data_IF_918209426320
#
_entry.id   IF_918209426320
#
_cell.length_a   1.000
_cell.length_b   1.000
_cell.length_c   1.000
_cell.angle_alpha   90.00
_cell.angle_beta   90.00
_cell.angle_gamma   90.00
#
_symmetry.space_group_name_H-M   'P 1'
#
loop_
_entity.id
_entity.type
_entity.pdbx_description
1 polymer ?
#
# COMPACT_ATOMS: atom_id res chain seq x y z
N UNK A 1 0.57 -1.98 -8.97
CA UNK A 1 1.03 -1.66 -9.88
C UNK A 1 2.37 -2.86 -10.46
N UNK A 2 2.79 -2.61 -11.69
CA UNK A 2 3.64 -3.46 -11.79
C UNK A 2 5.59 -3.22 -11.42
N UNK A 3 6.12 -4.15 -10.15
CA UNK A 3 7.31 -4.12 -9.77
C UNK A 3 8.35 -4.24 -10.94
N UNK A 4 9.03 -3.85 -11.57
CA UNK A 4 10.05 -4.38 -12.70
C UNK A 4 11.07 -5.35 -11.67
N UNK A 5 11.53 -6.30 -11.70
CA UNK A 5 12.77 -7.07 -11.08
C UNK A 5 14.25 -6.63 -11.52
N UNK A 6 14.45 -6.38 -12.65
CA UNK A 6 15.77 -5.88 -12.98
C UNK A 6 15.86 -4.04 -13.08
N UNK A 7 15.27 -3.53 -11.91
CA UNK A 7 15.15 -2.17 -11.58
C UNK A 7 15.30 -1.38 -10.67
N UNK A 8 15.81 -1.25 -10.02
CA UNK A 8 16.90 -0.81 -8.83
C UNK A 8 15.15 -0.04 -7.97
N UNK A 9 15.42 0.20 -6.52
CA UNK A 9 14.26 0.70 -6.32
C UNK A 9 14.03 2.06 -6.70
N UNK A 10 14.77 3.15 -7.02
CA UNK A 10 14.96 4.38 -7.15
C UNK A 10 14.01 4.52 -8.60
N UNK A 11 14.43 3.46 -10.02
CA UNK A 11 14.32 3.39 -11.31
C UNK A 11 12.83 2.99 -11.36
N UNK A 12 12.57 2.24 -10.29
CA UNK A 12 11.15 1.78 -10.38
C UNK A 12 10.17 2.84 -9.94
N UNK A 13 10.26 3.82 -8.77
CA UNK A 13 9.80 5.11 -8.94
C UNK A 13 10.18 5.89 -9.59
N UNK A 14 10.91 6.08 -10.38
CA UNK A 14 10.86 7.02 -11.24
C UNK A 14 9.88 6.59 -12.87
N UNK A 15 10.09 5.62 -12.78
CA UNK A 15 9.33 5.05 -13.49
C UNK A 15 7.87 5.41 -13.23
N UNK A 16 7.54 5.07 -12.16
CA UNK A 16 5.85 5.04 -11.80
C UNK A 16 5.47 6.66 -11.60
N UNK A 17 6.60 7.79 -11.64
CA UNK A 17 6.32 9.21 -11.36
C UNK A 17 5.26 9.22 -12.42
N UNK A 18 4.22 10.74 -12.23
CA UNK A 18 3.25 11.11 -13.69
C UNK A 18 4.26 11.61 -14.58
N UNK A 19 4.03 11.77 -16.13
CA UNK A 19 4.92 12.03 -17.04
C UNK A 19 4.13 13.64 -16.72
N UNK A 20 5.64 14.55 -16.69
CA UNK A 20 4.98 15.88 -16.97
C UNK A 20 4.75 16.36 -18.20
N UNK A 21 3.21 17.09 -18.52
CA UNK A 21 2.81 17.40 -19.19
C UNK A 21 3.60 18.05 -20.37
N UNK A 22 4.76 18.61 -19.78
CA UNK A 22 5.30 19.72 -20.87
C UNK A 22 6.15 18.96 -21.62
N UNK A 23 6.27 18.59 -22.85
CA UNK A 23 7.33 18.28 -23.45
C UNK A 23 6.57 16.95 -24.72
N UNK A 24 7.48 16.62 -25.65
CA UNK A 24 7.24 16.15 -26.85
C UNK A 24 7.50 14.69 -26.43
N UNK A 25 6.67 13.52 -26.59
CA UNK A 25 6.89 12.34 -26.47
C UNK A 25 8.44 11.89 -26.64
N UNK A 26 9.61 11.78 -25.84
CA UNK A 26 10.62 12.05 -26.53
C UNK A 26 11.68 11.15 -25.34
N UNK A 27 12.00 10.01 -26.09
CA UNK A 27 13.34 8.84 -25.52
C UNK A 27 13.77 9.16 -24.16
N UNK A 28 14.13 10.21 -23.59
CA UNK A 28 15.17 10.51 -22.50
C UNK A 28 14.12 11.50 -21.33
N UNK A 29 13.38 10.91 -20.60
CA UNK A 29 12.98 11.86 -19.77
C UNK A 29 14.28 11.85 -18.51
N UNK A 30 15.13 12.94 -18.49
CA UNK A 30 15.30 13.42 -16.60
C UNK A 30 14.11 14.25 -15.96
N UNK A 31 14.24 12.86 -14.81
CA UNK A 31 12.74 13.80 -14.02
C UNK A 31 13.40 15.09 -13.24
N UNK A 32 12.04 15.88 -13.82
CA UNK A 32 12.51 17.80 -12.97
C UNK A 32 12.87 17.38 -11.30
N UNK A 33 13.28 18.68 -11.32
CA UNK A 33 13.92 18.47 -9.70
C UNK A 33 12.97 18.20 -8.97
N UNK A 34 11.20 18.33 -9.20
CA UNK A 34 10.68 18.27 -8.27
C UNK A 34 9.60 16.92 -7.74
N UNK A 35 10.21 16.36 -9.40
CA UNK A 35 10.07 14.85 -8.94
C UNK A 35 10.68 13.96 -7.97
N UNK A 36 12.26 14.26 -8.29
CA UNK A 36 13.38 13.91 -7.43
C UNK A 36 13.01 13.84 -6.19
N UNK A 37 12.57 15.60 -5.47
CA UNK A 37 11.95 15.58 -4.09
C UNK A 37 11.20 14.53 -3.92
N UNK A 38 9.97 14.44 -4.34
CA UNK A 38 8.94 13.58 -4.28
C UNK A 38 9.62 12.22 -4.32
N UNK A 39 10.07 11.75 -4.80
CA UNK A 39 10.82 10.49 -4.90
C UNK A 39 11.65 10.10 -4.05
N UNK A 40 12.63 10.90 -3.07
CA UNK A 40 13.15 10.91 -2.11
C UNK A 40 12.17 10.66 -0.86
N UNK A 41 10.79 11.84 -0.93
CA UNK A 41 9.78 11.82 0.10
C UNK A 41 9.30 10.33 0.11
N UNK A 42 8.65 9.72 -0.90
CA UNK A 42 8.36 8.90 -1.20
C UNK A 42 9.23 7.20 -0.54
N UNK A 43 10.48 7.33 -0.33
CA UNK A 43 11.32 6.18 -0.39
C UNK A 43 11.53 6.03 1.73
N UNK A 44 11.49 7.34 1.59
CA UNK A 44 11.63 7.19 2.90
C UNK A 44 10.33 7.39 4.05
N UNK A 45 9.17 7.87 2.73
CA UNK A 45 7.90 7.48 3.85
C UNK A 45 7.56 6.11 3.78
N UNK A 46 8.26 4.86 2.95
CA UNK A 46 7.79 3.53 2.89
C UNK A 46 9.00 2.86 3.28
N UNK A 47 10.28 3.77 3.84
CA UNK A 47 11.21 3.26 4.75
C UNK A 47 12.33 2.05 3.85
N UNK A 48 12.22 2.51 2.67
CA UNK A 48 13.32 1.99 1.40
C UNK A 48 14.81 2.69 1.02
N UNK A 49 14.93 3.36 2.33
CA UNK A 49 16.16 4.33 2.04
C UNK A 49 17.41 3.33 1.45
N UNK A 50 17.29 2.60 3.16
CA UNK A 50 18.85 1.93 2.89
C UNK A 50 18.65 0.40 1.92
N UNK A 51 17.98 0.37 0.77
CA UNK A 51 17.92 -0.37 -0.36
C UNK A 51 17.52 0.08 -1.60
N UNK A 52 17.75 1.53 -2.07
CA UNK A 52 17.21 2.49 -2.81
C UNK A 52 17.81 2.23 -4.27
N UNK A 53 19.31 1.84 -4.11
CA UNK A 53 19.77 1.33 -5.41
C UNK A 53 20.11 -0.27 -5.36
N UNK A 54 19.18 -0.67 -4.82
CA UNK A 54 18.93 -2.49 -4.73
C UNK A 54 18.42 -2.70 -5.71
N UNK A 55 18.35 -3.76 -6.93
CA UNK A 55 17.41 -4.35 -7.79
C UNK A 55 16.37 -4.90 -7.20
N UNK A 56 14.87 -4.59 -7.53
CA UNK A 56 13.77 -5.04 -6.74
C UNK A 56 13.26 -6.54 -6.57
N UNK A 57 14.26 -7.43 -7.95
CA UNK A 57 14.37 -8.74 -7.59
C UNK A 57 15.08 -9.60 -6.53
N UNK A 58 16.01 -8.30 -5.47
CA UNK A 58 16.74 -8.90 -4.29
C UNK A 58 16.06 -8.37 -3.26
N UNK A 59 15.06 -7.81 -3.51
CA UNK A 59 14.33 -7.36 -1.89
C UNK A 59 13.78 -8.46 -1.72
N UNK A 60 13.66 -8.54 -0.21
CA UNK A 60 12.66 -9.32 0.69
C UNK A 60 11.31 -8.93 0.20
N UNK A 61 10.39 -10.27 0.71
CA UNK A 61 8.65 -10.00 0.05
C UNK A 61 7.86 -8.74 1.05
N UNK A 62 8.34 -8.65 1.75
CA UNK A 62 8.03 -7.42 2.82
C UNK A 62 8.77 -5.62 1.86
N UNK A 63 9.78 -5.83 1.52
CA UNK A 63 10.13 -5.03 0.82
C UNK A 63 9.74 -4.53 -0.43
N UNK A 64 9.37 -5.47 -1.12
CA UNK A 64 8.91 -5.26 -2.91
C UNK A 64 7.43 -4.97 -2.46
N UNK A 65 6.58 -5.40 -1.28
CA UNK A 65 5.34 -4.68 -0.72
C UNK A 65 5.01 -3.38 -0.80
N UNK A 66 6.52 -2.75 0.31
CA UNK A 66 6.27 -1.65 0.36
C UNK A 66 6.72 -0.69 -1.06
N UNK A 67 7.75 -1.20 -1.70
CA UNK A 67 7.75 -1.12 -3.27
C UNK A 67 6.53 -0.28 -3.95
N UNK A 68 5.81 -1.36 -3.93
CA UNK A 68 4.63 -1.57 -4.55
C UNK A 68 3.38 -0.58 -4.46
N UNK A 69 3.18 -0.20 -2.82
CA UNK A 69 2.60 0.85 -1.82
C UNK A 69 3.39 2.31 -2.77
N UNK A 70 4.76 2.32 -2.76
CA UNK A 70 5.80 3.64 -2.81
C UNK A 70 5.03 3.80 -4.47
N UNK A 71 4.77 2.86 -5.18
CA UNK A 71 4.98 3.10 -6.88
C UNK A 71 3.33 3.83 -6.96
N UNK A 72 2.96 3.26 -5.71
CA UNK A 72 1.35 4.01 -5.93
C UNK A 72 1.83 5.91 -5.82
N UNK A 73 2.28 6.14 -4.50
CA UNK A 73 2.32 7.08 -3.89
C UNK A 73 2.76 8.23 -4.47
N UNK A 74 3.93 8.15 -5.04
CA UNK A 74 4.39 8.90 -6.34
C UNK A 74 3.77 9.42 -7.38
N UNK A 75 2.26 9.01 -7.66
CA UNK A 75 1.51 9.56 -8.32
C UNK A 75 0.51 10.60 -7.48
N UNK A 76 0.95 10.89 -6.28
CA UNK A 76 -0.06 11.50 -5.37
C UNK A 76 -1.57 11.15 -5.56
N UNK A 77 -1.80 9.87 -5.41
CA UNK A 77 -3.53 9.81 -5.86
C UNK A 77 -4.08 10.23 -4.74
N UNK A 78 -5.19 10.91 -5.08
CA UNK A 78 -6.70 11.23 -3.85
C UNK A 78 -7.08 9.68 -2.87
N UNK A 79 -7.27 8.37 -4.06
CA UNK A 79 -8.10 7.14 -3.25
C UNK A 79 -6.43 6.15 -3.37
N UNK A 80 -6.47 5.30 -2.81
CA UNK A 80 -5.64 4.06 -2.85
C UNK A 80 -6.12 3.12 -2.51
N UNK A 81 -6.43 1.96 -3.71
CA UNK A 81 -6.50 0.51 -2.93
C UNK A 81 -5.56 -0.19 -2.63
N UNK A 82 -5.48 -0.96 -1.98
CA UNK A 82 -4.90 -1.66 -1.49
C UNK A 82 -5.31 -3.17 -1.56
N UNK A 83 -4.74 -4.29 -1.96
CA UNK A 83 -5.31 -5.82 -1.52
C UNK A 83 -4.41 -6.77 -1.08
N UNK A 84 -4.50 -6.92 0.02
CA UNK A 84 -3.97 -8.31 0.76
C UNK A 84 -2.38 -7.36 1.16
N UNK A 85 -2.05 -6.65 1.54
CA UNK A 85 -1.31 -6.31 2.33
C UNK A 85 -0.38 -6.40 3.40
N UNK A 86 -1.06 -7.55 4.40
CA UNK A 86 -0.22 -8.46 4.98
C UNK A 86 0.13 -9.78 4.22
N UNK A 87 -0.38 -10.14 3.21
CA UNK A 87 -0.15 -11.53 3.12
C UNK A 87 1.45 -11.93 2.77
N UNK A 88 1.95 -12.64 3.89
CA UNK A 88 3.29 -13.32 3.83
C UNK A 88 4.47 -12.65 4.11
N UNK A 89 4.01 -11.41 5.13
CA UNK A 89 4.88 -10.77 5.72
C UNK A 89 4.49 -11.81 7.32
N UNK A 90 5.78 -11.44 8.29
CA UNK A 90 6.21 -11.70 9.27
C UNK A 90 5.31 -11.12 10.20
N UNK A 91 4.97 -10.97 11.59
CA UNK A 91 4.29 -10.22 12.14
C UNK A 91 4.56 -8.82 12.99
N UNK A 92 6.53 -8.44 12.54
CA UNK A 92 6.52 -7.72 12.69
C UNK A 92 6.62 -6.53 11.51
N UNK A 93 6.59 -7.14 10.01
CA UNK A 93 6.59 -6.40 8.45
C UNK A 93 4.58 -6.09 9.23
N UNK A 94 4.14 -6.90 8.80
CA UNK A 94 2.73 -6.68 9.23
C UNK A 94 2.51 -5.49 10.23
N UNK A 95 3.00 -5.12 11.51
CA UNK A 95 2.88 -4.05 12.38
C UNK A 95 2.99 -2.45 11.51
N UNK A 96 4.37 -3.06 10.81
CA UNK A 96 4.88 -2.17 10.24
C UNK A 96 4.20 -1.28 9.05
N UNK A 97 3.72 -2.15 8.33
CA UNK A 97 2.81 -2.26 7.18
C UNK A 97 1.20 -1.09 7.74
N UNK A 98 0.73 -1.73 8.75
CA UNK A 98 -0.28 -1.13 9.24
C UNK A 98 -0.02 0.84 9.72
N UNK A 99 1.15 0.44 10.68
CA UNK A 99 1.42 1.79 10.96
C UNK A 99 1.83 2.63 10.10
N UNK A 100 2.29 2.27 8.52
CA UNK A 100 2.73 2.74 7.23
C UNK A 100 1.07 2.88 6.47
N UNK A 101 -0.23 2.36 6.27
CA UNK A 101 -1.27 2.35 6.03
C UNK A 101 -1.97 3.60 7.14
N UNK A 102 -2.00 3.77 8.01
CA UNK A 102 -2.35 4.92 9.10
C UNK A 102 -2.00 6.03 9.06
N UNK A 103 -0.87 6.02 8.80
CA UNK A 103 0.21 7.54 8.13
C UNK A 103 -0.66 7.97 6.65
N UNK A 104 -0.54 7.24 5.92
CA UNK A 104 -1.03 7.25 4.71
C UNK A 104 -2.41 7.62 4.44
N UNK A 105 -3.06 7.19 5.30
CA UNK A 105 -4.63 7.94 5.72
C UNK A 105 -5.17 9.02 6.09
N UNK A 106 -3.82 9.75 6.76
CA UNK A 106 -3.65 10.86 7.29
C UNK A 106 -3.81 12.27 5.86
N UNK A 107 -3.46 11.77 5.05
CA UNK A 107 -3.45 12.78 3.53
C UNK A 107 -4.18 11.96 2.47
N UNK A 108 -4.36 10.57 2.46
CA UNK A 108 -5.27 9.81 1.44
C UNK A 108 -6.70 9.34 1.70
N UNK A 109 -7.54 9.37 1.25
CA UNK A 109 -8.34 8.30 1.40
C UNK A 109 -7.98 6.59 1.04
N UNK A 110 -7.84 5.52 2.06
CA UNK A 110 -6.98 3.98 1.97
C UNK A 110 -8.65 3.42 1.76
N UNK A 111 -8.45 2.61 1.31
CA UNK A 111 -9.47 0.88 0.82
C UNK A 111 -8.59 -0.21 1.27
N UNK A 112 -8.57 -0.78 2.06
CA UNK A 112 -7.85 -2.36 2.36
C UNK A 112 -8.84 -2.91 2.34
N UNK A 113 -8.68 -4.11 1.50
CA UNK A 113 -8.89 -5.65 1.30
C UNK A 113 -7.92 -6.37 1.74
N UNK A 114 -8.78 -6.79 2.81
CA UNK A 114 -7.95 -7.93 3.86
C UNK A 114 -8.99 -8.61 4.60
N UNK A 115 -8.31 -10.06 4.47
CA UNK A 115 -9.22 -11.32 5.50
C UNK A 115 -8.43 -11.56 6.82
N UNK A 116 -7.35 -10.86 7.06
CA UNK A 116 -6.35 -11.04 8.63
C UNK A 116 -6.89 -9.93 9.90
N UNK A 117 -8.08 -10.83 10.01
CA UNK A 117 -8.26 -10.17 11.13
C UNK A 117 -7.82 -8.92 12.50
N UNK A 118 -6.49 -10.10 12.83
CA UNK A 118 -5.43 -9.14 13.49
C UNK A 118 -4.69 -8.19 12.72
N UNK A 119 -4.59 -8.25 11.50
CA UNK A 119 -4.32 -7.31 10.69
C UNK A 119 -5.47 -5.51 10.70
N UNK A 120 -6.60 -6.09 10.30
CA UNK A 120 -7.22 -5.61 9.79
C UNK A 120 -7.45 -4.70 11.47
N UNK A 121 -7.59 -5.18 12.92
CA UNK A 121 -7.69 -4.39 14.09
C UNK A 121 -6.59 -3.31 14.47
N UNK A 122 -5.47 -3.55 13.62
CA UNK A 122 -4.08 -2.66 14.22
C UNK A 122 -4.60 -1.46 13.27
N UNK A 123 -5.47 -1.77 11.75
CA UNK A 123 -5.94 -0.72 11.28
C UNK A 123 -6.33 0.62 12.08
N UNK A 124 -7.52 0.47 12.74
CA UNK A 124 -8.06 1.08 13.42
C UNK A 124 -9.32 1.89 13.05
N UNK A 125 -9.59 1.43 11.35
CA UNK A 125 -10.38 2.04 10.75
C UNK A 125 -12.18 1.53 11.10
N UNK A 126 -13.04 2.06 10.02
CA UNK A 126 -14.01 1.49 9.92
C UNK A 126 -14.06 0.01 8.90
N UNK A 127 -14.78 -0.90 9.44
CA UNK A 127 -14.44 -2.25 8.76
C UNK A 127 -16.29 -2.09 7.95
N UNK A 128 -16.45 -2.77 6.69
CA UNK A 128 -17.54 -3.21 5.73
C UNK A 128 -16.65 -4.61 5.47
N UNK A 129 -17.91 -5.33 6.23
CA UNK A 129 -17.84 -6.98 5.93
C UNK A 129 -18.44 -7.17 4.66
N UNK A 130 -17.97 -8.20 4.01
CA UNK A 130 -18.52 -8.70 2.93
C UNK A 130 -18.22 -9.76 2.93
N UNK A 131 -19.93 -10.55 2.43
CA UNK A 131 -20.09 -11.86 2.18
C UNK A 131 -21.09 -12.30 1.04
N UNK A 132 -20.40 -12.97 0.01
CA UNK A 132 -21.68 -13.41 -1.04
C UNK A 132 -21.79 -12.11 -2.04
N UNK A 133 -21.07 -11.32 -1.97
CA UNK A 133 -21.31 -10.10 -2.87
C UNK A 133 -22.25 -8.70 -2.15
N UNK A 134 -22.74 -8.87 -1.26
CA UNK A 134 -23.20 -8.53 -0.17
C UNK A 134 -22.53 -7.60 1.41
N UNK A 135 -22.89 -6.46 1.52
CA UNK A 135 -22.50 -5.95 2.92
C UNK A 135 -23.04 -6.83 3.67
N UNK A 136 -22.93 -7.11 4.95
CA UNK A 136 -23.12 -8.20 5.76
C UNK A 136 -23.43 -6.90 7.13
N UNK A 137 -22.34 -5.94 7.47
CA UNK A 137 -22.59 -5.51 8.47
C UNK A 137 -21.14 -4.12 8.06
N UNK A 138 -21.14 -3.58 9.12
CA UNK A 138 -20.29 -2.30 8.69
C UNK A 138 -20.04 -1.41 10.12
N UNK A 139 -18.92 -1.10 10.28
CA UNK A 139 -18.62 -0.02 11.86
C UNK A 139 -17.43 -0.25 12.40
N UNK A 140 -17.32 0.08 13.61
CA UNK A 140 -15.97 0.03 14.09
C UNK A 140 -16.03 -1.66 14.34
N UNK A 141 -14.34 -2.25 14.53
CA UNK A 141 -14.40 -3.09 15.10
C UNK A 141 -15.04 -4.12 16.00
N UNK A 142 -15.36 -3.13 17.24
CA UNK A 142 -16.23 -4.07 18.18
C UNK A 142 -17.77 -4.03 17.97
N UNK A 143 -18.30 -3.16 16.93
CA UNK A 143 -19.78 -3.70 16.39
C UNK A 143 -19.72 -4.68 15.45
N UNK A 144 -18.62 -4.92 14.30
CA UNK A 144 -18.67 -5.78 13.69
C UNK A 144 -18.55 -6.90 14.30
N UNK A 145 -17.36 -7.29 15.46
CA UNK A 145 -17.10 -8.41 15.81
C UNK A 145 -18.37 -8.96 16.56
N UNK A 146 -19.36 -7.76 17.01
CA UNK A 146 -20.41 -8.19 18.12
C UNK A 146 -21.76 -8.76 17.37
N UNK A 147 -21.71 -8.79 15.59
CA UNK A 147 -22.95 -8.92 14.76
C UNK A 147 -22.83 -10.77 14.47
N UNK A 148 -24.32 -10.85 15.07
CA UNK A 148 -24.06 -12.38 15.09
C UNK A 148 -24.31 -13.30 13.24
N UNK A 149 -24.11 -12.38 12.29
CA UNK A 149 -24.47 -12.74 11.00
C UNK A 149 -22.64 -12.49 10.33
N UNK A 150 -21.91 -11.54 10.97
CA UNK A 150 -20.38 -12.09 11.15
C UNK A 150 -19.93 -13.01 11.75
N UNK A 151 -20.13 -13.08 12.92
CA UNK A 151 -20.50 -14.28 13.49
C UNK A 151 -20.51 -15.94 13.59
N UNK A 152 -21.58 -15.67 12.87
CA UNK A 152 -22.00 -17.09 12.16
C UNK A 152 -21.13 -17.16 10.45
N UNK A 153 -20.90 -16.46 9.90
CA UNK A 153 -20.40 -16.34 8.71
C UNK A 153 -18.87 -16.77 8.96
N UNK A 154 -18.23 -16.05 9.29
CA UNK A 154 -16.68 -16.19 9.58
C UNK A 154 -16.06 -16.30 11.07
N UNK A 155 -16.93 -17.02 12.09
CA UNK A 155 -16.36 -17.18 13.63
C UNK A 155 -16.65 -18.20 13.94
N UNK A 156 -17.97 -18.85 13.48
CA UNK A 156 -18.63 -19.59 13.58
C UNK A 156 -18.28 -21.35 13.30
N UNK A 157 -17.11 -21.20 12.75
CA UNK A 157 -16.64 -22.39 11.99
C UNK A 157 -15.50 -22.99 12.78
#
# INVERSE_FOLDING_TARGET
PAVFGSLTVHENLELAAPVSKSGLPGLYRKASGGDRDRIGEVISAVGLDSVIDVQAQYLSHGQRQWLEIGTLLVSSPKLLLIDEPAAGLTDEETSAMATLIRKLAEGHTVIVIEHDMDFVRQLEADITVLNEGKILAEGPMSAVQADPRVIEAYLGR
#
